data_IF_445799509083
#
_entry.id   IF_445799509083
#
_cell.length_a   1.000
_cell.length_b   1.000
_cell.length_c   1.000
_cell.angle_alpha   90.00
_cell.angle_beta   90.00
_cell.angle_gamma   90.00
#
_symmetry.space_group_name_H-M   'P 1'
#
loop_
_entity.id
_entity.type
_entity.pdbx_description
1 polymer ?
#
# COMPACT_ATOMS: atom_id res chain seq x y z
N UNK A 1 -12.76 -8.11 -11.67
CA UNK A 1 -11.82 -8.00 -12.08
C UNK A 1 -11.66 -7.61 -13.64
N UNK A 2 -11.85 -8.42 -14.76
CA UNK A 2 -11.91 -8.87 -15.54
C UNK A 2 -12.46 -6.96 -16.36
N UNK A 3 -13.57 -6.29 -16.00
CA UNK A 3 -14.44 -5.17 -16.17
C UNK A 3 -13.24 -3.82 -16.00
N UNK A 4 -12.61 -4.12 -14.44
CA UNK A 4 -11.76 -3.24 -14.29
C UNK A 4 -9.90 -3.24 -15.12
N UNK A 5 -9.50 -4.41 -15.37
CA UNK A 5 -8.27 -4.33 -16.47
C UNK A 5 -8.69 -4.10 -17.43
N UNK A 6 -10.23 -4.42 -18.29
CA UNK A 6 -10.31 -3.90 -19.73
C UNK A 6 -10.46 -1.99 -19.85
N UNK A 7 -11.47 -1.36 -18.61
CA UNK A 7 -11.65 -0.31 -18.08
C UNK A 7 -10.51 0.82 -17.94
N UNK A 8 -9.01 0.00 -17.12
CA UNK A 8 -8.08 0.44 -17.24
C UNK A 8 -7.04 0.29 -18.48
N UNK A 9 -7.43 -0.68 -19.53
CA UNK A 9 -6.81 -0.46 -21.01
C UNK A 9 -7.41 0.49 -21.54
N UNK A 10 -8.64 0.98 -21.95
CA UNK A 10 -9.06 1.66 -22.50
C UNK A 10 -8.41 2.85 -21.41
N UNK A 11 -8.51 3.18 -20.71
CA UNK A 11 -8.23 4.75 -19.89
C UNK A 11 -6.61 4.90 -20.64
N UNK A 12 -5.47 3.68 -20.29
CA UNK A 12 -3.85 4.04 -20.58
C UNK A 12 -4.19 4.45 -22.32
N UNK A 13 -4.58 3.36 -22.98
CA UNK A 13 -5.27 4.24 -24.61
C UNK A 13 -5.72 5.43 -24.72
N UNK A 14 -6.12 5.90 -23.86
CA UNK A 14 -6.92 7.32 -23.62
C UNK A 14 -5.98 8.32 -23.71
N UNK A 15 -4.81 7.98 -22.64
CA UNK A 15 -3.27 8.80 -22.00
C UNK A 15 -2.62 8.80 -23.05
N UNK A 16 -2.16 7.29 -23.61
CA UNK A 16 -1.44 7.56 -24.43
C UNK A 16 -1.84 8.39 -26.35
N UNK A 17 -2.71 8.48 -26.16
CA UNK A 17 -3.26 9.84 -27.59
C UNK A 17 -2.92 11.00 -26.82
N UNK A 18 -2.88 11.21 -25.37
CA UNK A 18 -3.15 12.80 -25.21
C UNK A 18 -1.85 13.27 -24.62
N UNK A 19 -0.91 12.25 -24.34
CA UNK A 19 0.19 12.61 -24.25
C UNK A 19 1.22 13.25 -24.90
N UNK A 20 0.73 13.51 -26.47
CA UNK A 20 0.93 14.18 -27.56
C UNK A 20 0.82 15.75 -27.28
N UNK A 21 -0.12 15.80 -26.72
CA UNK A 21 -1.67 17.12 -26.57
C UNK A 21 -0.54 17.93 -25.37
N UNK A 22 -0.76 17.03 -24.08
CA UNK A 22 -0.86 17.72 -22.78
C UNK A 22 0.10 17.19 -21.87
N UNK A 23 1.34 17.50 -21.29
CA UNK A 23 2.09 17.13 -20.38
C UNK A 23 1.82 16.55 -18.65
N UNK A 24 0.68 15.68 -18.99
CA UNK A 24 0.13 15.26 -17.57
C UNK A 24 0.70 13.89 -17.61
N UNK A 25 1.80 13.86 -16.33
CA UNK A 25 1.88 12.70 -16.08
C UNK A 25 1.26 12.13 -14.74
N UNK A 26 0.22 11.82 -15.06
CA UNK A 26 -0.50 10.53 -14.54
C UNK A 26 0.56 9.80 -14.23
N UNK A 27 0.66 9.50 -12.83
CA UNK A 27 2.23 8.42 -12.24
C UNK A 27 1.41 7.17 -12.98
N UNK A 28 2.07 5.71 -13.17
CA UNK A 28 1.85 4.29 -13.26
C UNK A 28 1.88 4.38 -12.60
N UNK A 29 0.55 3.42 -11.87
CA UNK A 29 -0.04 2.16 -11.08
C UNK A 29 0.58 1.15 -10.90
N UNK A 30 0.28 0.21 -9.99
CA UNK A 30 1.24 -1.35 -10.51
C UNK A 30 0.07 -2.42 -11.33
N UNK A 31 -1.27 -1.64 -11.92
CA UNK A 31 -1.56 -3.11 -13.29
C UNK A 31 -1.11 -2.01 -14.13
N UNK A 32 -0.91 -0.91 -14.21
CA UNK A 32 -0.03 0.00 -15.49
C UNK A 32 1.02 -1.09 -15.70
N UNK A 33 2.08 -1.11 -14.81
CA UNK A 33 3.29 -1.96 -14.99
C UNK A 33 2.83 -3.22 -14.83
N UNK A 34 2.02 -4.22 -14.58
CA UNK A 34 1.94 -5.62 -14.94
C UNK A 34 1.20 -5.57 -16.34
N UNK A 35 1.03 -4.51 -17.21
CA UNK A 35 0.15 -4.67 -18.58
C UNK A 35 1.63 -4.50 -19.18
N UNK A 36 2.26 -3.12 -19.24
CA UNK A 36 3.55 -3.05 -19.65
C UNK A 36 4.66 -4.18 -19.63
N UNK A 37 4.52 -5.02 -18.55
CA UNK A 37 5.15 -6.28 -18.81
C UNK A 37 5.16 -7.27 -19.53
N UNK A 38 3.49 -7.28 -19.70
CA UNK A 38 2.66 -8.58 -20.58
C UNK A 38 2.95 -7.65 -22.08
N UNK A 39 2.72 -6.29 -22.73
CA UNK A 39 2.82 -5.97 -23.75
C UNK A 39 4.78 -6.45 -24.71
N UNK A 40 5.31 -5.70 -23.39
CA UNK A 40 7.42 -5.81 -23.72
C UNK A 40 7.47 -7.78 -24.03
N UNK A 41 6.89 -8.52 -23.51
CA UNK A 41 7.23 -9.67 -24.06
C UNK A 41 8.52 -10.46 -23.66
N UNK A 42 9.44 -10.08 -22.68
CA UNK A 42 10.61 -9.73 -22.52
C UNK A 42 10.55 -10.97 -21.29
N UNK A 43 9.89 -11.23 -20.66
CA UNK A 43 10.11 -12.25 -19.39
C UNK A 43 10.16 -13.37 -20.18
N UNK A 44 10.94 -14.22 -19.20
CA UNK A 44 11.31 -15.57 -18.98
C UNK A 44 9.74 -16.62 -19.11
N UNK A 45 8.72 -15.94 -18.46
CA UNK A 45 7.68 -16.45 -18.25
C UNK A 45 6.79 -15.55 -18.81
N UNK A 46 5.79 -15.97 -19.49
CA UNK A 46 4.57 -15.58 -20.54
C UNK A 46 3.77 -14.56 -19.47
N UNK A 47 3.44 -13.89 -19.09
CA UNK A 47 2.65 -13.03 -18.25
C UNK A 47 1.70 -12.83 -18.58
N UNK A 48 0.36 -13.78 -18.75
CA UNK A 48 -1.02 -13.51 -19.43
C UNK A 48 -1.84 -12.97 -19.14
N UNK A 49 -3.08 -12.66 -19.60
CA UNK A 49 -3.90 -11.39 -18.23
C UNK A 49 -4.13 -12.89 -17.55
N UNK A 50 -4.61 -13.81 -17.50
CA UNK A 50 -5.09 -14.61 -16.44
C UNK A 50 -4.14 -14.68 -15.02
N UNK A 51 -2.88 -14.54 -15.34
CA UNK A 51 -1.52 -14.52 -14.32
C UNK A 51 -1.77 -12.45 -13.75
N UNK A 52 -2.01 -11.51 -14.58
CA UNK A 52 -2.67 -10.29 -14.25
C UNK A 52 -3.74 -10.14 -12.89
N UNK A 53 -4.58 -10.84 -13.27
CA UNK A 53 -6.23 -10.91 -12.69
C UNK A 53 -5.81 -11.93 -11.78
N UNK A 54 -5.33 -12.80 -11.07
CA UNK A 54 -5.00 -13.62 -10.00
C UNK A 54 -3.95 -13.01 -9.36
N UNK A 55 -2.93 -12.19 -9.84
CA UNK A 55 -2.54 -11.03 -9.04
C UNK A 55 -2.48 -10.27 -8.04
N UNK A 56 -3.56 -9.71 -9.02
CA UNK A 56 -4.39 -8.16 -8.68
C UNK A 56 -5.30 -9.00 -7.47
N UNK A 57 -5.97 -10.12 -7.53
CA UNK A 57 -7.04 -10.34 -6.76
C UNK A 57 -6.28 -10.92 -5.53
N UNK A 58 -4.97 -12.07 -5.82
CA UNK A 58 -4.42 -12.39 -4.74
C UNK A 58 -3.85 -11.26 -3.52
N UNK A 59 -3.15 -10.34 -4.34
CA UNK A 59 -2.78 -9.09 -3.74
C UNK A 59 -4.01 -8.73 -2.61
N UNK A 60 -5.00 -8.04 -3.41
CA UNK A 60 -6.34 -7.57 -3.03
C UNK A 60 -6.73 -8.46 -1.57
N UNK A 61 -6.80 -9.90 -1.90
CA UNK A 61 -7.33 -10.63 -0.71
C UNK A 61 -6.53 -10.66 0.45
N UNK A 62 -4.98 -10.72 0.21
CA UNK A 62 -4.35 -11.06 0.88
C UNK A 62 -4.03 -9.70 2.06
N UNK A 63 -4.15 -8.56 1.48
CA UNK A 63 -3.59 -7.18 1.95
C UNK A 63 -4.31 -6.64 2.95
N UNK A 64 -6.12 -6.87 2.32
CA UNK A 64 -7.61 -6.22 3.10
C UNK A 64 -7.04 -6.76 4.14
N UNK A 65 -7.66 -8.00 4.49
CA UNK A 65 -8.07 -8.97 5.75
C UNK A 65 -6.98 -8.74 6.78
N UNK A 66 -5.87 -8.77 6.36
CA UNK A 66 -4.44 -9.51 7.38
C UNK A 66 -4.42 -7.94 7.66
N UNK A 67 -4.23 -6.66 7.33
CA UNK A 67 -4.02 -5.75 7.63
C UNK A 67 -5.31 -5.13 8.52
N UNK A 68 -6.02 -4.96 8.42
CA UNK A 68 -7.41 -4.75 9.20
C UNK A 68 -7.48 -5.24 10.54
N UNK A 69 -7.00 -6.82 10.42
CA UNK A 69 -7.06 -7.37 11.53
C UNK A 69 -5.95 -6.81 12.35
N UNK A 70 -5.13 -7.08 12.47
CA UNK A 70 -3.66 -6.92 12.43
C UNK A 70 -3.78 -5.12 13.28
N UNK A 71 -4.48 -4.43 12.82
CA UNK A 71 -5.10 -3.07 13.05
C UNK A 71 -5.88 -2.70 14.56
N UNK A 72 -6.73 -3.59 14.22
CA UNK A 72 -7.90 -4.51 14.98
C UNK A 72 -7.13 -4.44 16.51
N UNK A 73 -6.46 -5.92 16.60
CA UNK A 73 -5.47 -6.38 17.75
C UNK A 73 -5.10 -4.88 18.18
N UNK A 74 -4.47 -4.15 17.15
CA UNK A 74 -3.13 -3.54 17.88
C UNK A 74 -3.69 -2.47 18.47
N UNK A 75 -4.99 -2.16 17.87
CA UNK A 75 -5.62 -0.90 19.21
C UNK A 75 -6.37 -1.69 19.92
N UNK A 76 -6.85 -2.99 19.87
CA UNK A 76 -7.50 -3.51 21.21
C UNK A 76 -6.70 -3.78 22.19
N UNK A 77 -5.06 -3.88 22.05
CA UNK A 77 -4.17 -4.08 23.01
C UNK A 77 -3.69 -2.79 23.80
N UNK A 78 -3.93 -1.91 22.74
CA UNK A 78 -3.58 -0.50 22.80
C UNK A 78 -4.43 0.61 24.15
N UNK A 79 -6.05 -0.25 24.21
CA UNK A 79 -6.96 0.65 24.46
C UNK A 79 -6.80 -0.20 26.06
N UNK A 80 -6.45 -1.44 26.01
CA UNK A 80 -6.43 -2.57 26.94
C UNK A 80 -5.40 -1.88 28.24
N UNK A 81 -4.41 -1.23 27.58
CA UNK A 81 -2.87 -1.03 28.57
C UNK A 81 -3.10 0.78 27.91
N UNK A 82 -3.27 1.48 29.02
CA UNK A 82 -3.16 2.69 28.86
C UNK A 82 -1.69 3.45 28.85
N UNK A 83 -0.69 2.76 29.99
CA UNK A 83 0.00 3.21 29.64
C UNK A 83 1.49 2.89 28.38
N UNK A 84 1.20 1.95 27.94
CA UNK A 84 1.84 1.61 26.97
C UNK A 84 0.97 2.68 25.60
N UNK A 85 -0.08 2.80 25.67
CA UNK A 85 -0.99 4.16 24.60
C UNK A 85 -0.21 5.42 25.14
N UNK A 86 -0.20 5.92 26.14
CA UNK A 86 0.35 7.33 26.76
C UNK A 86 2.01 7.22 26.45
N UNK A 87 2.86 6.31 26.61
CA UNK A 87 4.45 6.09 25.75
C UNK A 87 3.98 6.38 24.68
N UNK A 88 3.15 5.70 23.91
CA UNK A 88 3.36 5.81 22.42
C UNK A 88 3.29 7.22 21.85
N UNK A 89 1.99 7.62 22.26
CA UNK A 89 2.17 9.17 22.40
C UNK A 89 3.21 10.26 22.51
N UNK A 90 3.54 10.06 23.27
CA UNK A 90 4.83 10.90 24.29
C UNK A 90 5.83 10.29 23.28
N UNK A 91 6.53 9.30 22.75
CA UNK A 91 7.30 9.21 21.85
C UNK A 91 6.84 10.06 20.41
N UNK A 92 5.57 10.03 19.57
CA UNK A 92 5.40 10.65 18.67
C UNK A 92 5.28 12.35 18.73
N UNK A 93 4.86 12.94 19.92
CA UNK A 93 4.58 14.67 19.87
C UNK A 93 6.23 14.31 20.42
N UNK A 94 6.95 13.69 20.78
CA UNK A 94 8.59 14.53 20.68
C UNK A 94 9.89 13.81 19.40
N UNK A 95 8.86 13.62 18.58
CA UNK A 95 9.81 13.38 17.47
C UNK A 95 9.12 13.55 16.13
N UNK A 96 7.93 14.05 16.00
CA UNK A 96 6.97 14.61 15.46
C UNK A 96 6.18 16.08 16.04
N UNK A 97 6.03 16.37 17.06
CA UNK A 97 5.56 17.15 17.67
C UNK A 97 4.26 17.50 17.44
N UNK A 98 3.61 18.30 17.66
CA UNK A 98 1.89 18.78 17.54
C UNK A 98 1.03 19.22 16.34
N UNK A 99 2.06 19.35 15.28
CA UNK A 99 1.55 20.60 14.11
C UNK A 99 1.75 20.02 12.48
N UNK A 100 1.86 18.66 13.04
CA UNK A 100 2.01 18.42 11.54
C UNK A 100 1.81 16.46 11.52
N UNK A 101 1.29 15.87 10.86
CA UNK A 101 1.35 14.01 10.66
C UNK A 101 2.44 13.89 10.66
N UNK A 102 2.42 12.19 10.87
CA UNK A 102 3.35 11.08 10.91
C UNK A 102 3.92 10.78 9.66
N UNK A 103 5.03 10.65 9.23
CA UNK A 103 5.19 10.80 7.41
C UNK A 103 6.26 9.36 7.89
N UNK A 104 6.25 8.57 6.86
CA UNK A 104 7.65 7.49 6.55
C UNK A 104 8.94 7.71 7.21
N UNK A 105 9.06 8.97 6.21
CA UNK A 105 10.60 9.14 6.79
C UNK A 105 10.66 9.83 8.56
N UNK A 106 9.54 9.51 9.61
CA UNK A 106 10.09 9.42 10.83
C UNK A 106 10.22 7.98 11.73
N UNK A 107 9.73 7.31 10.29
CA UNK A 107 9.79 5.38 11.46
C UNK A 107 10.78 5.21 11.71
N UNK A 108 12.04 5.71 11.16
CA UNK A 108 13.01 5.45 11.92
C UNK A 108 13.52 5.83 13.43
N UNK A 109 12.53 6.94 13.69
CA UNK A 109 12.71 8.02 15.26
C UNK A 109 11.64 7.18 16.34
N UNK A 110 11.08 6.09 16.02
CA UNK A 110 9.45 5.92 16.68
C UNK A 110 10.19 4.39 17.17
N UNK A 111 10.75 4.06 17.56
CA UNK A 111 11.19 2.62 18.26
C UNK A 111 10.58 2.27 18.73
N UNK A 112 9.42 2.67 19.65
CA UNK A 112 8.38 2.02 20.52
C UNK A 112 7.05 1.94 19.87
N UNK A 113 6.86 2.81 18.90
CA UNK A 113 5.72 2.34 17.92
C UNK A 113 6.14 1.28 17.22
N UNK A 114 7.17 1.14 17.04
CA UNK A 114 7.89 -0.13 15.84
C UNK A 114 7.87 -1.29 16.96
N UNK A 115 8.21 -1.56 18.34
CA UNK A 115 8.38 -2.32 19.47
C UNK A 115 6.80 -2.50 19.45
N UNK A 116 5.80 -2.12 19.75
CA UNK A 116 4.08 -2.18 19.39
C UNK A 116 3.97 -2.93 18.39
N UNK A 117 4.50 -2.31 17.37
CA UNK A 117 3.77 -3.38 16.05
C UNK A 117 4.50 -4.80 16.20
N UNK A 118 5.79 -4.76 16.48
CA UNK A 118 6.37 -6.60 16.72
C UNK A 118 5.49 -6.86 17.60
N UNK A 119 5.17 -6.40 18.82
CA UNK A 119 4.76 -6.82 19.79
C UNK A 119 2.95 -7.91 19.69
N UNK A 120 2.38 -6.63 19.16
CA UNK A 120 1.14 -7.10 18.30
C UNK A 120 1.18 -8.05 16.95
N UNK A 121 1.95 -8.30 16.28
CA UNK A 121 2.17 -9.34 15.69
C UNK A 121 2.86 -11.21 16.50
N UNK A 122 3.57 -10.70 17.46
CA UNK A 122 4.03 -11.61 18.43
C UNK A 122 2.45 -12.31 19.32
N UNK A 123 1.66 -11.61 19.80
CA UNK A 123 0.69 -12.52 20.32
C UNK A 123 -0.54 -13.45 19.36
#
# INVERSE_FOLDING_TARGET
>A
LEKIISERESERARRGKNRETLGEEGGKDFLDMMLDTMEDGKCEVEITRDHIKALVLDFLTAATDTTAIAVEWTLAELISNPEVFDKAREEIDKVVGKHRLVTELDTPNLPYIHAIIKESFRL
#
